data_IF_221357644806
#
_entry.id   IF_221357644806
#
_cell.length_a   1.000
_cell.length_b   1.000
_cell.length_c   1.000
_cell.angle_alpha   90.00
_cell.angle_beta   90.00
_cell.angle_gamma   90.00
#
_symmetry.space_group_name_H-M   'P 1'
#
loop_
_entity.id
_entity.type
_entity.pdbx_description
1 polymer ?
#
# COMPACT_ATOMS: atom_id res chain seq x y z
N UNK A 1 -4.42 15.32 7.64
CA UNK A 1 -4.82 14.60 6.48
C UNK A 1 -6.23 13.82 6.94
N UNK A 2 -7.11 13.70 7.04
CA UNK A 2 -8.15 12.54 7.66
C UNK A 2 -7.33 11.00 7.20
N UNK A 3 -7.70 10.26 8.19
CA UNK A 3 -7.03 8.97 8.07
C UNK A 3 -7.11 7.84 6.83
N UNK A 4 -6.77 7.12 6.21
CA UNK A 4 -7.16 6.66 4.29
C UNK A 4 -7.65 5.15 4.83
N UNK A 5 -7.59 4.44 5.76
CA UNK A 5 -8.36 3.17 6.11
C UNK A 5 -9.33 3.88 7.69
N UNK A 6 -10.58 3.84 7.76
CA UNK A 6 -11.41 3.75 8.85
C UNK A 6 -11.03 2.22 9.58
N UNK A 7 -11.14 2.25 11.10
CA UNK A 7 -11.39 1.49 11.68
C UNK A 7 -13.06 0.78 11.57
N UNK A 8 -12.44 -1.05 11.32
CA UNK A 8 -13.70 -1.98 11.02
C UNK A 8 -14.52 -1.54 12.60
N UNK A 9 -15.82 -0.85 12.04
CA UNK A 9 -16.75 -0.59 13.73
C UNK A 9 -17.65 -1.84 13.39
N UNK A 10 -17.55 -2.58 14.42
CA UNK A 10 -17.90 -3.92 14.20
C UNK A 10 -17.48 -4.67 15.42
N UNK A 11 -18.39 -5.54 16.38
CA UNK A 11 -18.14 -6.09 17.92
C UNK A 11 -17.75 -7.91 17.17
N UNK A 12 -17.56 -8.22 16.29
CA UNK A 12 -17.05 -9.65 15.67
C UNK A 12 -16.84 -9.43 14.58
N UNK A 13 -15.54 -8.61 14.31
CA UNK A 13 -14.96 -8.50 12.49
C UNK A 13 -14.11 -10.08 12.19
N UNK A 14 -15.08 -10.28 11.13
CA UNK A 14 -14.33 -11.22 10.29
C UNK A 14 -12.58 -10.67 9.31
N UNK A 15 -12.01 -11.95 9.58
CA UNK A 15 -10.71 -11.95 8.68
C UNK A 15 -11.01 -12.47 8.13
N UNK A 16 -10.16 -12.01 7.08
CA UNK A 16 -10.29 -12.45 5.26
C UNK A 16 -8.25 -12.08 4.96
N UNK A 17 -8.29 -13.24 4.12
CA UNK A 17 -6.90 -13.14 3.25
C UNK A 17 -6.98 -12.48 1.76
N UNK A 18 -6.42 -11.56 1.40
CA UNK A 18 -6.92 -10.62 0.26
C UNK A 18 -5.63 -10.34 -0.67
N UNK A 19 -5.54 -10.78 -2.18
CA UNK A 19 -4.55 -10.48 -2.46
C UNK A 19 -3.71 -9.48 -2.88
N UNK A 20 -2.67 -9.05 -2.72
CA UNK A 20 -2.26 -7.43 -3.04
C UNK A 20 -0.72 -8.00 -3.68
N UNK A 21 0.00 -6.87 -4.16
CA UNK A 21 0.69 -7.15 -5.00
C UNK A 21 1.85 -5.94 -4.02
N UNK A 22 3.01 -7.29 -3.78
CA UNK A 22 4.34 -6.65 -2.75
C UNK A 22 5.78 -6.41 -3.60
N UNK A 23 6.26 -5.28 -4.09
CA UNK A 23 7.52 -4.68 -4.06
C UNK A 23 8.20 -4.51 -2.78
N UNK A 24 8.85 -5.59 -2.82
CA UNK A 24 9.81 -6.17 -1.82
C UNK A 24 10.89 -5.26 -1.64
N UNK A 25 11.55 -4.61 -0.76
CA UNK A 25 13.07 -3.69 -0.42
C UNK A 25 13.78 -4.41 -1.27
N UNK A 26 14.19 -6.08 -0.93
CA UNK A 26 14.93 -6.99 -1.41
C UNK A 26 14.77 -8.02 -2.62
N UNK A 27 13.78 -7.32 -3.45
CA UNK A 27 13.49 -8.31 -4.55
C UNK A 27 13.39 -7.54 -6.05
N UNK A 28 13.52 -8.14 -7.01
CA UNK A 28 14.14 -7.78 -8.55
C UNK A 28 12.63 -7.76 -9.40
N UNK A 29 11.35 -8.21 -8.44
CA UNK A 29 10.57 -8.46 -8.81
C UNK A 29 9.55 -8.30 -8.07
N UNK A 30 8.17 -7.58 -8.54
CA UNK A 30 7.19 -7.55 -7.50
C UNK A 30 5.95 -9.17 -7.50
N UNK A 31 5.60 -9.74 -6.04
CA UNK A 31 5.20 -10.83 -5.80
C UNK A 31 3.81 -11.10 -5.31
N UNK A 32 3.00 -11.78 -5.51
CA UNK A 32 1.58 -11.24 -5.06
C UNK A 32 1.54 -12.10 -3.28
N UNK A 33 1.27 -11.24 -2.50
CA UNK A 33 1.07 -11.49 -1.38
C UNK A 33 -0.70 -11.79 -0.65
N UNK A 34 -0.48 -12.41 0.14
CA UNK A 34 -2.07 -12.12 1.67
C UNK A 34 -1.82 -11.53 2.11
N UNK A 35 -3.03 -10.21 2.10
CA UNK A 35 -2.81 -9.47 3.31
C UNK A 35 -4.14 -9.51 4.23
N UNK A 36 -4.00 -9.94 5.16
CA UNK A 36 -4.95 -9.80 6.34
C UNK A 36 -5.66 -8.74 6.67
N UNK A 37 -6.92 -9.22 6.37
CA UNK A 37 -8.22 -7.89 6.33
C UNK A 37 -9.24 -8.13 7.08
N UNK A 38 -9.41 -7.30 8.04
CA UNK A 38 -10.37 -6.88 9.03
C UNK A 38 -11.97 -6.39 7.86
N UNK A 39 -12.71 -7.75 8.26
CA UNK A 39 -13.86 -7.44 7.23
C UNK A 39 -15.54 -7.17 8.12
N UNK A 40 -16.29 -6.69 7.99
CA UNK A 40 -17.84 -6.29 8.33
C UNK A 40 -18.48 -7.67 8.30
N UNK A 41 -19.11 -8.96 8.95
CA UNK A 41 -19.17 -9.66 8.21
C UNK A 41 -20.82 -10.06 7.41
N UNK A 42 -21.57 -9.09 7.89
CA UNK A 42 -22.94 -8.91 7.07
C UNK A 42 -23.03 -7.12 6.36
N UNK A 43 -22.07 -6.47 6.46
CA UNK A 43 -22.24 -5.03 6.16
C UNK A 43 -21.17 -4.13 5.61
N UNK A 44 -20.46 -5.00 4.42
CA UNK A 44 -19.09 -4.37 4.25
C UNK A 44 -19.39 -3.52 2.96
N UNK A 45 -19.18 -2.70 3.07
CA UNK A 45 -19.30 -1.33 2.32
C UNK A 45 -18.43 0.21 2.69
N UNK A 46 -18.88 0.40 1.56
CA UNK A 46 -18.36 2.22 1.96
C UNK A 46 -18.64 2.59 3.45
N UNK A 47 -19.57 2.21 3.84
CA UNK A 47 -20.03 2.78 5.44
C UNK A 47 -19.08 1.78 6.48
N UNK A 48 -18.75 0.88 6.20
CA UNK A 48 -17.21 0.05 7.05
C UNK A 48 -16.42 -0.31 6.03
N UNK A 49 -15.87 0.40 5.60
CA UNK A 49 -14.72 -0.17 5.13
C UNK A 49 -13.78 -1.40 5.46
N UNK A 50 -13.26 -2.30 5.07
CA UNK A 50 -12.94 -3.48 5.22
C UNK A 50 -11.04 -2.56 5.50
N UNK A 51 -10.58 -3.09 6.60
CA UNK A 51 -9.15 -2.59 7.22
C UNK A 51 -8.14 -3.72 6.39
N UNK A 52 -7.51 -3.49 5.66
CA UNK A 52 -6.23 -4.32 5.77
C UNK A 52 -5.14 -3.76 6.78
N UNK A 53 -4.60 -4.68 6.82
CA UNK A 53 -2.96 -4.82 8.11
C UNK A 53 -1.69 -5.01 6.77
N UNK A 54 -0.99 -4.11 7.11
CA UNK A 54 -0.32 -3.64 6.03
C UNK A 54 1.02 -4.20 7.09
N UNK A 55 0.75 -4.10 8.13
CA UNK A 55 2.17 -4.14 9.02
C UNK A 55 2.72 -5.63 8.81
N UNK A 56 1.68 -6.29 8.64
CA UNK A 56 1.71 -7.69 8.34
C UNK A 56 2.59 -8.09 7.20
N UNK A 57 2.65 -7.18 6.59
CA UNK A 57 3.78 -7.64 5.05
C UNK A 57 4.68 -6.98 4.84
N UNK A 58 4.45 -5.59 5.27
CA UNK A 58 5.82 -4.22 5.21
C UNK A 58 6.52 -4.30 6.83
N UNK A 59 6.23 -5.11 7.74
CA UNK A 59 6.53 -4.71 8.98
C UNK A 59 6.38 -3.82 9.70
N UNK A 60 6.81 -3.24 10.76
CA UNK A 60 6.64 -2.23 12.05
C UNK A 60 7.94 -1.19 11.91
N UNK A 61 8.76 -1.41 11.20
CA UNK A 61 10.04 -0.57 11.77
C UNK A 61 10.16 0.43 11.23
N UNK A 62 9.36 1.43 10.31
CA UNK A 62 8.73 2.53 9.68
C UNK A 62 7.76 2.40 9.08
N UNK A 63 7.29 3.60 9.01
CA UNK A 63 5.77 4.14 9.00
C UNK A 63 5.51 3.68 8.14
N UNK A 64 4.13 3.64 7.49
CA UNK A 64 3.71 3.24 6.47
C UNK A 64 2.81 4.32 6.00
N UNK A 65 2.92 4.88 4.98
CA UNK A 65 1.85 6.04 4.20
C UNK A 65 0.95 5.43 3.37
N UNK A 66 -0.43 5.77 3.40
CA UNK A 66 -1.58 5.00 2.70
C UNK A 66 -1.81 5.59 1.78
N UNK A 67 -2.43 5.61 0.79
CA UNK A 67 -2.73 7.32 -0.24
C UNK A 67 -3.57 5.91 -1.48
N UNK A 68 -4.93 6.29 -2.12
CA UNK A 68 -5.77 5.79 -2.53
C UNK A 68 -5.15 6.48 -4.15
N UNK A 69 -4.61 5.71 -5.46
CA UNK A 69 -4.47 5.85 -6.50
C UNK A 69 -5.56 6.02 -7.12
N UNK A 70 -5.87 6.46 -8.52
CA UNK A 70 -6.52 6.23 -9.19
C UNK A 70 -5.98 6.69 -10.56
N UNK A 71 -6.80 5.19 -11.46
CA UNK A 71 -6.36 5.21 -13.03
C UNK A 71 -7.28 4.92 -14.09
N UNK A 72 -6.89 5.10 -14.93
CA UNK A 72 -7.95 5.08 -16.21
C UNK A 72 -7.51 3.69 -17.16
N UNK A 73 -8.48 2.90 -17.44
CA UNK A 73 -8.30 1.92 -18.37
C UNK A 73 -8.01 2.48 -20.14
N UNK A 74 -7.64 1.57 -20.72
CA UNK A 74 -8.11 2.04 -22.45
C UNK A 74 -9.45 2.23 -23.34
N UNK A 75 -10.24 2.10 -21.57
CA UNK A 75 -11.51 1.97 -22.67
C UNK A 75 -12.20 3.49 -21.39
N UNK A 76 -11.26 4.00 -21.01
CA UNK A 76 -11.30 4.88 -19.95
C UNK A 76 -12.32 4.70 -18.62
N UNK A 77 -12.85 3.39 -18.09
CA UNK A 77 -13.15 3.25 -17.13
C UNK A 77 -11.99 3.85 -15.57
N UNK A 78 -12.09 4.26 -14.85
CA UNK A 78 -11.37 4.39 -13.64
C UNK A 78 -11.72 3.25 -12.76
N UNK A 79 -10.33 2.87 -12.13
CA UNK A 79 -9.93 2.10 -11.30
C UNK A 79 -8.83 2.42 -10.18
N UNK A 80 -9.38 2.14 -8.69
CA UNK A 80 -8.90 2.76 -7.66
C UNK A 80 -7.62 1.72 -7.28
N UNK A 81 -6.27 1.85 -6.49
CA UNK A 81 -5.98 0.82 -5.73
C UNK A 81 -5.37 1.89 -4.46
N UNK A 82 -5.66 1.18 -3.51
CA UNK A 82 -4.74 1.31 -2.06
C UNK A 82 -3.48 1.09 -2.62
N UNK A 83 -2.02 2.18 -2.54
CA UNK A 83 -1.12 1.78 -1.65
C UNK A 83 -1.01 2.15 -0.79
N UNK A 84 0.16 1.40 -0.01
CA UNK A 84 0.79 1.15 1.52
C UNK A 84 2.44 1.21 1.34
N UNK A 85 2.96 2.26 1.44
CA UNK A 85 4.40 2.71 1.49
C UNK A 85 5.07 2.37 2.30
N UNK A 86 6.15 2.09 2.65
CA UNK A 86 7.21 1.99 3.55
C UNK A 86 8.01 3.07 3.08
N UNK A 87 8.98 3.74 3.63
CA UNK A 87 9.98 4.61 3.31
C UNK A 87 11.18 3.96 4.07
N UNK A 88 12.52 3.65 3.78
CA UNK A 88 13.91 3.66 4.75
C UNK A 88 14.80 3.89 4.19
N UNK A 89 15.14 4.96 4.98
CA UNK A 89 17.16 5.54 3.90
C UNK A 89 18.01 4.45 4.31
N UNK A 90 18.23 3.57 5.12
CA UNK A 90 18.88 2.30 5.06
C UNK A 90 19.01 1.51 4.06
N UNK A 91 17.85 1.44 3.66
CA UNK A 91 17.99 0.37 2.40
C UNK A 91 18.09 0.80 1.18
N UNK A 92 18.75 -0.47 0.43
CA UNK A 92 19.16 -0.45 -0.96
C UNK A 92 17.90 0.76 -1.82
N UNK A 93 17.65 1.15 -2.86
CA UNK A 93 16.81 1.69 -3.86
C UNK A 93 16.41 0.40 -4.14
N UNK A 94 15.06 0.52 -4.16
CA UNK A 94 13.86 -0.48 -4.08
C UNK A 94 14.09 -1.31 -6.29
N UNK A 95 14.93 -2.45 -6.39
CA UNK A 95 14.65 -2.62 -7.90
C UNK A 95 13.62 -3.01 -8.40
N UNK A 96 12.50 -3.68 -7.96
CA UNK A 96 11.65 -3.92 -8.49
C UNK A 96 10.24 -2.65 -8.47
N UNK A 97 10.74 -1.39 -7.89
CA UNK A 97 10.20 -0.38 -8.28
C UNK A 97 10.96 0.51 -9.23
N UNK A 98 11.92 0.37 -9.52
CA UNK A 98 13.15 0.78 -10.28
C UNK A 98 12.84 0.35 -11.52
N UNK A 99 12.11 -0.90 -11.88
CA UNK A 99 11.34 -1.77 -13.12
C UNK A 99 10.41 -1.15 -13.67
N UNK A 100 9.62 -0.42 -13.14
CA UNK A 100 8.24 0.43 -13.33
C UNK A 100 8.51 1.76 -13.67
N UNK A 101 9.46 2.64 -13.01
CA UNK A 101 10.12 4.00 -13.29
C UNK A 101 11.53 3.98 -12.86
N UNK A 102 12.16 4.43 -13.94
CA UNK A 102 13.73 4.11 -13.63
C UNK A 102 14.47 5.46 -12.60
N UNK A 103 13.74 6.45 -13.01
CA UNK A 103 14.03 7.68 -12.05
C UNK A 103 13.82 7.47 -10.86
N UNK A 104 13.21 6.57 -10.00
CA UNK A 104 12.59 6.48 -8.87
C UNK A 104 14.09 6.19 -8.17
N UNK A 105 14.18 6.96 -6.51
CA UNK A 105 15.20 6.99 -5.80
C UNK A 105 14.65 6.30 -4.40
N UNK A 106 13.24 5.51 -4.84
CA UNK A 106 12.70 5.30 -3.89
C UNK A 106 12.74 3.73 -2.71
N UNK A 107 13.52 3.99 -1.18
CA UNK A 107 14.06 3.11 -0.78
C UNK A 107 12.81 2.47 0.67
N UNK A 108 12.92 0.93 0.60
CA UNK A 108 11.86 0.51 1.25
C UNK A 108 10.65 -0.04 0.37
N UNK A 109 9.95 -0.67 0.94
CA UNK A 109 8.55 -1.43 0.44
C UNK A 109 7.09 -0.44 0.23
N UNK A 110 6.90 -1.74 -1.03
CA UNK A 110 4.98 -0.86 -1.03
C UNK A 110 4.42 -2.24 -1.68
N UNK A 111 2.99 -2.22 -1.05
CA UNK A 111 1.83 -3.07 -1.07
C UNK A 111 0.79 -2.52 -1.97
N UNK A 112 0.52 -2.78 -2.88
CA UNK A 112 -1.30 -2.68 -3.67
C UNK A 112 -2.00 -3.23 -3.41
N UNK A 113 -3.15 -2.95 -2.98
CA UNK A 113 -4.23 -3.72 -3.03
C UNK A 113 -5.82 -2.58 -4.06
N UNK A 114 -6.32 -3.47 -4.84
CA UNK A 114 -6.61 -3.05 -5.90
C UNK A 114 -8.11 -3.17 -5.36
N UNK A 115 -9.16 -1.60 -4.96
CA UNK A 115 -10.19 -0.99 -4.40
C UNK A 115 -11.45 -1.45 -4.89
N UNK A 116 -12.45 -1.65 -4.82
CA UNK A 116 -13.71 -2.22 -5.31
C UNK A 116 -14.71 -1.30 -5.41
N UNK A 117 -15.70 -1.38 -6.35
CA UNK A 117 -16.99 -0.20 -6.44
C UNK A 117 -17.74 0.07 -5.48
N UNK A 118 -18.09 -1.10 -4.75
CA UNK A 118 -19.06 -1.07 -2.96
C UNK A 118 -18.11 -1.46 -2.12
N UNK A 119 -17.28 -2.21 -2.10
CA UNK A 119 -16.33 -2.26 -1.21
C UNK A 119 -14.93 -1.53 -1.14
N UNK A 120 -14.14 -0.81 0.46
CA UNK A 120 -12.55 -0.50 0.01
C UNK A 120 -12.24 -0.72 -1.20
N UNK A 121 -11.61 -2.48 -0.14
CA UNK A 121 -10.27 -3.55 -1.24
C UNK A 121 -10.81 -4.69 -1.75
N UNK A 122 -10.37 -5.43 -2.32
CA UNK A 122 -11.11 -6.21 -3.09
C UNK A 122 -9.95 -7.29 -3.12
N UNK A 123 -10.06 -8.44 -3.75
CA UNK A 123 -9.02 -8.92 -4.74
C UNK A 123 -8.12 -8.30 -5.96
N UNK A 124 -6.92 -8.57 -5.64
CA UNK A 124 -5.97 -8.33 -6.95
C UNK A 124 -6.40 -8.60 -8.54
N UNK A 125 -7.08 -10.04 -8.26
CA UNK A 125 -7.61 -9.93 -10.01
C UNK A 125 -6.35 -10.63 -10.98
N UNK A 126 -6.91 -10.88 -12.01
CA UNK A 126 -6.22 -11.66 -12.89
C UNK A 126 -4.71 -10.32 -13.99
N UNK A 127 -4.12 -10.63 -14.68
CA UNK A 127 -2.66 -9.98 -15.14
C UNK A 127 -3.59 -8.67 -15.69
N UNK A 128 -4.70 -8.49 -16.31
CA UNK A 128 -5.45 -6.92 -16.38
C UNK A 128 -4.83 -6.29 -15.38
N UNK A 129 -5.22 -6.38 -14.04
CA UNK A 129 -5.64 -5.77 -13.11
C UNK A 129 -3.71 -5.79 -12.19
N UNK A 130 -3.28 -6.64 -12.52
CA UNK A 130 -1.90 -6.08 -12.18
C UNK A 130 -1.53 -5.09 -12.62
N UNK A 131 -1.57 -5.45 -14.45
CA UNK A 131 -1.00 -3.99 -15.02
C UNK A 131 -1.43 -2.91 -14.81
N UNK A 132 -2.65 -2.80 -14.22
CA UNK A 132 -3.35 -1.40 -13.91
C UNK A 132 -2.93 -0.84 -12.52
N UNK A 133 -2.14 -2.17 -11.17
CA UNK A 133 -1.67 -1.66 -10.36
C UNK A 133 0.23 -1.43 -10.48
N UNK A 134 0.43 -1.83 -11.23
CA UNK A 134 1.92 -1.45 -11.84
C UNK A 134 1.34 0.58 -12.39
N UNK A 135 0.91 0.66 -13.09
CA UNK A 135 0.34 2.22 -13.50
C UNK A 135 0.12 2.99 -11.83
N UNK A 136 -0.72 2.73 -11.50
CA UNK A 136 -1.12 3.36 -9.89
C UNK A 136 0.29 3.43 -9.62
N UNK A 137 1.18 2.57 -9.11
CA UNK A 137 2.45 2.45 -8.68
C UNK A 137 3.10 3.32 -9.08
N UNK A 138 3.58 3.25 -10.57
CA UNK A 138 3.99 4.12 -11.46
C UNK A 138 3.83 5.77 -11.06
N UNK A 139 2.32 5.92 -10.90
CA UNK A 139 1.56 7.19 -10.80
C UNK A 139 1.82 7.81 -9.41
N UNK A 140 1.85 6.72 -8.67
CA UNK A 140 2.37 7.18 -6.65
C UNK A 140 3.99 7.20 -6.91
N UNK A 141 4.94 6.85 -7.87
CA UNK A 141 6.43 6.96 -7.58
C UNK A 141 6.67 8.38 -8.36
N UNK A 142 5.78 9.01 -9.31
CA UNK A 142 6.21 10.25 -10.14
C UNK A 142 5.91 10.41 -8.84
N UNK A 143 4.33 10.95 -8.33
CA UNK A 143 3.99 12.64 -7.45
C UNK A 143 4.88 12.36 -5.79
N UNK A 144 4.91 11.32 -5.90
CA UNK A 144 6.27 11.89 -4.49
C UNK A 144 7.72 11.63 -4.53
N UNK A 145 8.08 11.96 -5.55
CA UNK A 145 9.10 11.83 -6.39
C UNK A 145 10.05 13.36 -5.51
N UNK A 146 9.39 13.98 -5.54
CA UNK A 146 9.86 15.37 -5.04
C UNK A 146 10.18 15.73 -3.20
N UNK A 147 9.00 14.19 -2.52
CA UNK A 147 8.37 14.51 -1.51
C UNK A 147 9.84 13.31 -0.42
N UNK A 148 10.53 12.34 -1.46
CA UNK A 148 12.07 11.50 -1.01
C UNK A 148 13.04 12.29 -0.73
N UNK A 149 13.79 13.70 -0.66
CA UNK A 149 14.28 14.08 -0.08
C UNK A 149 14.20 14.52 1.67
N UNK A 150 12.32 15.29 1.60
CA UNK A 150 11.93 15.35 2.75
C UNK A 150 11.56 13.93 3.86
N UNK A 151 11.65 13.01 2.95
CA UNK A 151 11.28 11.59 4.05
C UNK A 151 12.38 10.85 4.22
N UNK A 152 14.06 11.18 3.79
CA UNK A 152 15.24 11.05 3.96
C UNK A 152 15.52 11.63 5.52
N UNK A 153 14.63 12.79 5.66
CA UNK A 153 14.98 13.54 7.10
C UNK A 153 14.54 12.96 8.23
N UNK A 154 12.86 12.52 8.18
CA UNK A 154 12.62 12.08 8.54
C UNK A 154 12.55 11.00 9.18
N UNK A 155 12.97 9.34 8.07
CA UNK A 155 13.43 8.43 8.12
C UNK A 155 14.47 8.05 9.37
N UNK A 156 15.34 8.82 9.49
CA UNK A 156 16.62 9.22 10.76
C UNK A 156 15.63 9.35 12.11
N UNK A 157 14.86 9.44 12.55
CA UNK A 157 14.57 9.11 13.90
C UNK A 157 14.13 7.85 13.87
N UNK A 158 14.25 6.83 14.52
CA UNK A 158 14.23 5.91 15.58
C UNK A 158 13.03 6.71 16.95
N UNK A 159 12.07 6.87 16.55
CA UNK A 159 11.53 7.10 17.76
C UNK A 159 10.77 5.60 18.94
N UNK A 160 12.25 4.97 19.35
CA UNK A 160 12.43 4.25 20.48
C UNK A 160 12.67 5.32 21.44
N UNK A 161 11.39 5.99 22.57
CA UNK A 161 11.56 6.40 23.56
C UNK A 161 11.56 5.28 24.58
N UNK A 162 12.60 5.24 25.86
CA UNK A 162 13.01 4.33 26.67
C UNK A 162 11.30 3.89 27.41
N UNK A 163 11.33 2.96 27.47
CA UNK A 163 10.05 2.67 28.01
C UNK A 163 11.05 3.21 29.59
N UNK A 164 10.46 4.15 30.25
CA UNK A 164 10.41 4.22 31.89
C UNK A 164 10.58 5.60 32.08
N UNK A 165 9.59 6.06 32.86
CA UNK A 165 9.93 6.72 34.03
C UNK A 165 8.95 6.08 34.91
#
# INVERSE_FOLDING_TARGET
MPPVRSPVRCKKPVMKQLQGLHYACDAEEPSTVWVPTMIHPSHDGSANPRFPSFEAVLGVEAWIHETWVKVLNADDNEHRFLVAAQYCSECAINASLQAIWQETSWRGGLVVMRGGKYSSVIEMGGARFKRLAALAVRKYLVNTAPLVEELEQVSRAPAVMPAHI
#
